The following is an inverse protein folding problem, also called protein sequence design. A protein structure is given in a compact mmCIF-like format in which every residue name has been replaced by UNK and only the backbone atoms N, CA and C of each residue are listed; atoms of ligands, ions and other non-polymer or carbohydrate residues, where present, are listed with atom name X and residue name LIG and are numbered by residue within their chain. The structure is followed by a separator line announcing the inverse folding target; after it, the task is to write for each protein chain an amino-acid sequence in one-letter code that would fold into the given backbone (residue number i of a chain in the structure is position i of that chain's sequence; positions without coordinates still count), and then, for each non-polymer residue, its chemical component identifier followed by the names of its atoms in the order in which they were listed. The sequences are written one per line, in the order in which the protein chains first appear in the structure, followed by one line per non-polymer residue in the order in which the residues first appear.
data_IF_635902004746
#
_entry.id   IF_635902004746
#
_cell.length_a   1.000
_cell.length_b   1.000
_cell.length_c   1.000
_cell.angle_alpha   90.00
_cell.angle_beta   90.00
_cell.angle_gamma   90.00
#
_symmetry.space_group_name_H-M   'P 1'
#
loop_
_entity.id
_entity.type
_entity.pdbx_description
1 polymer ?
#
# COMPACT_ATOMS: atom_id res chain seq x y z
N UNK A 1 22.97 -18.78 -8.79
CA UNK A 1 21.82 -19.46 -8.70
C UNK A 1 20.55 -19.08 -8.30
N UNK A 2 20.43 -18.17 -8.10
CA UNK A 2 19.13 -17.44 -7.50
C UNK A 2 17.96 -17.45 -8.37
N UNK A 3 18.06 -17.49 -9.68
CA UNK A 3 16.79 -17.95 -11.05
C UNK A 3 16.20 -18.56 -9.79
N UNK A 4 16.54 -20.10 -9.52
CA UNK A 4 15.41 -21.35 -9.40
C UNK A 4 15.29 -21.42 -8.56
N UNK A 5 15.63 -20.70 -7.13
CA UNK A 5 14.83 -20.59 -5.79
C UNK A 5 13.92 -19.74 -5.84
N UNK A 6 13.89 -18.36 -6.85
CA UNK A 6 12.59 -17.46 -6.89
C UNK A 6 11.53 -18.44 -7.52
N UNK A 7 11.44 -19.21 -8.25
CA UNK A 7 10.68 -19.77 -8.97
C UNK A 7 10.29 -20.88 -8.75
N UNK A 8 10.65 -21.37 -7.32
CA UNK A 8 10.49 -22.72 -6.29
C UNK A 8 9.02 -21.55 -4.95
N UNK A 9 9.61 -20.31 -4.91
CA UNK A 9 8.64 -19.71 -3.86
C UNK A 9 7.29 -18.97 -4.11
N UNK A 10 7.99 -18.75 -6.01
CA UNK A 10 6.73 -18.07 -6.56
C UNK A 10 5.24 -19.43 -6.38
N UNK A 11 5.77 -20.56 -6.83
CA UNK A 11 4.73 -22.03 -6.87
C UNK A 11 4.29 -21.80 -5.65
N UNK A 12 4.97 -22.19 -4.56
CA UNK A 12 4.37 -22.19 -3.50
C UNK A 12 3.55 -20.80 -2.91
N UNK A 13 3.59 -19.97 -3.19
CA UNK A 13 3.06 -18.81 -3.33
C UNK A 13 1.61 -19.09 -4.15
N UNK A 14 1.91 -19.31 -5.36
CA UNK A 14 0.55 -19.62 -6.10
C UNK A 14 -0.54 -20.76 -5.31
N UNK A 15 0.28 -21.38 -5.38
CA UNK A 15 -0.33 -22.86 -4.30
C UNK A 15 -0.99 -22.47 -3.47
N UNK A 16 -0.61 -21.34 -2.75
CA UNK A 16 -1.30 -20.69 -1.25
C UNK A 16 -2.63 -19.94 -1.48
N UNK A 17 -2.53 -19.47 -3.09
CA UNK A 17 -3.56 -18.75 -3.36
C UNK A 17 -4.75 -19.45 -4.01
N UNK A 18 -4.47 -20.42 -4.89
CA UNK A 18 -5.48 -21.59 -5.43
C UNK A 18 -6.38 -22.28 -4.69
N UNK A 19 -5.76 -22.75 -3.08
CA UNK A 19 -6.46 -23.39 -2.13
C UNK A 19 -6.84 -22.91 -1.49
N UNK A 20 -8.45 -23.64 -1.07
CA UNK A 20 -9.27 -23.28 -0.33
C UNK A 20 -9.30 -23.53 1.28
N UNK A 21 -8.37 -24.85 1.66
CA UNK A 21 -7.86 -25.47 2.70
C UNK A 21 -7.27 -24.53 3.25
N UNK A 22 -7.39 -24.43 4.85
CA UNK A 22 -6.51 -23.43 5.76
C UNK A 22 -5.12 -23.69 5.77
N UNK A 23 -5.32 -25.11 6.22
CA UNK A 23 -3.64 -25.65 6.73
C UNK A 23 -2.76 -26.15 5.45
N UNK A 24 -3.60 -26.12 3.91
CA UNK A 24 -2.47 -26.31 2.92
C UNK A 24 -1.86 -24.99 2.68
N UNK A 25 -3.16 -23.92 2.60
CA UNK A 25 -2.68 -22.69 2.56
C UNK A 25 -0.99 -22.18 3.29
N UNK A 26 -1.45 -22.36 4.77
CA UNK A 26 -0.02 -22.14 5.76
C UNK A 26 0.62 -22.76 5.42
N UNK A 27 0.52 -24.18 5.15
CA UNK A 27 1.87 -25.27 4.41
C UNK A 27 2.74 -24.22 3.50
N UNK A 28 1.83 -24.19 2.25
CA UNK A 28 2.77 -23.64 1.25
C UNK A 28 3.19 -22.46 1.68
N UNK A 29 2.62 -21.61 2.26
CA UNK A 29 3.09 -20.06 2.57
C UNK A 29 4.27 -19.94 3.26
N UNK A 30 4.64 -21.12 4.78
CA UNK A 30 5.53 -21.72 5.48
C UNK A 30 6.95 -22.14 4.67
N UNK A 31 6.55 -22.54 3.68
CA UNK A 31 7.58 -23.62 2.45
C UNK A 31 7.84 -22.36 1.94
N UNK A 32 7.61 -21.77 1.12
CA UNK A 32 7.85 -20.53 0.36
C UNK A 32 8.50 -19.36 0.79
N UNK A 33 8.11 -19.26 2.35
CA UNK A 33 9.00 -18.31 3.20
C UNK A 33 10.47 -18.46 3.52
N UNK A 34 10.24 -20.11 3.89
CA UNK A 34 11.82 -20.65 3.90
C UNK A 34 12.89 -20.86 2.85
N UNK A 35 12.32 -20.94 1.94
CA UNK A 35 13.06 -21.32 0.47
C UNK A 35 13.41 -19.44 -0.04
N UNK A 36 12.30 -18.69 0.09
CA UNK A 36 13.19 -17.08 -0.14
C UNK A 36 14.17 -16.45 0.89
N UNK A 37 13.80 -17.14 2.10
CA UNK A 37 14.92 -16.43 3.51
C UNK A 37 15.98 -17.36 2.76
N UNK A 38 16.48 -18.73 2.87
CA UNK A 38 17.51 -18.96 2.37
C UNK A 38 17.98 -19.02 1.46
N UNK A 39 17.30 -18.18 0.14
CA UNK A 39 17.69 -17.71 -0.88
C UNK A 39 18.36 -16.06 -0.61
N UNK A 40 17.87 -15.62 0.40
CA UNK A 40 18.22 -13.98 0.88
C UNK A 40 17.31 -13.18 -0.59
N UNK A 41 16.40 -14.17 -0.34
CA UNK A 41 15.27 -13.01 -1.82
C UNK A 41 14.28 -12.48 -1.08
N UNK A 42 14.00 -11.21 -1.03
CA UNK A 42 12.95 -9.91 -0.30
C UNK A 42 11.63 -10.55 -0.73
N UNK A 43 10.71 -11.33 0.30
CA UNK A 43 9.46 -11.26 0.13
C UNK A 43 8.71 -10.77 0.17
N UNK A 44 9.00 -9.31 0.20
CA UNK A 44 8.14 -8.10 -0.24
C UNK A 44 7.81 -8.48 -1.98
N UNK A 45 8.83 -9.06 -2.76
CA UNK A 45 8.97 -9.73 -4.23
C UNK A 45 7.61 -10.55 -4.61
N UNK A 46 7.28 -11.17 -3.45
CA UNK A 46 5.58 -12.21 -3.65
C UNK A 46 4.50 -11.50 -3.35
N UNK A 47 3.97 -11.75 -4.26
CA UNK A 47 2.54 -11.85 -3.94
C UNK A 47 2.01 -12.82 -2.68
N UNK A 48 1.81 -12.35 -1.41
CA UNK A 48 1.64 -13.54 -0.75
C UNK A 48 0.78 -13.18 0.64
N UNK A 49 -0.69 -14.22 -0.02
CA UNK A 49 -2.17 -13.96 0.80
C UNK A 49 -1.98 -13.90 2.42
N UNK A 50 -2.44 -12.87 3.03
CA UNK A 50 -2.56 -12.65 4.23
C UNK A 50 -1.39 -11.95 4.92
N UNK A 51 -0.20 -11.83 4.27
CA UNK A 51 0.89 -11.10 4.53
C UNK A 51 0.74 -9.73 4.35
N UNK A 52 0.12 -8.29 5.17
CA UNK A 52 0.65 -7.28 5.16
C UNK A 52 1.88 -7.16 4.30
N UNK A 53 1.92 -6.61 3.21
CA UNK A 53 3.14 -6.49 2.82
C UNK A 53 3.70 -4.70 3.78
N UNK A 54 4.70 -4.85 4.24
CA UNK A 54 5.42 -3.87 5.00
C UNK A 54 5.33 -2.33 4.37
N UNK A 55 4.36 -1.61 4.63
CA UNK A 55 4.10 -0.58 4.12
C UNK A 55 5.61 0.25 3.55
N UNK A 56 5.58 0.01 2.54
CA UNK A 56 7.13 0.88 2.17
C UNK A 56 8.02 1.70 3.21
N UNK A 57 8.71 1.33 3.72
CA UNK A 57 9.77 1.83 4.85
C UNK A 57 10.00 3.30 3.93
N UNK A 58 9.03 4.57 4.36
CA UNK A 58 9.38 5.57 4.28
C UNK A 58 11.00 5.57 4.46
N UNK A 59 11.70 5.90 3.53
CA UNK A 59 13.32 6.28 4.28
C UNK A 59 12.89 7.60 5.37
N UNK A 60 13.37 7.55 6.01
CA UNK A 60 13.06 9.00 7.35
C UNK A 60 14.50 9.80 6.11
N UNK A 61 14.09 10.28 4.78
CA UNK A 61 14.88 11.35 4.15
C UNK A 61 14.69 12.10 5.57
N UNK A 62 15.64 13.09 6.44
CA UNK A 62 15.39 13.11 7.70
C UNK A 62 14.46 14.53 7.29
N UNK A 63 13.52 14.73 8.27
CA UNK A 63 12.70 15.40 8.64
C UNK A 63 13.04 17.16 8.95
N UNK A 64 13.34 17.55 7.23
CA UNK A 64 13.30 19.14 6.61
C UNK A 64 11.51 19.08 7.08
N UNK A 65 11.12 19.50 8.35
CA UNK A 65 9.61 20.28 8.43
C UNK A 65 9.05 21.32 7.38
N UNK A 66 8.68 20.33 6.61
CA UNK A 66 7.35 20.95 6.11
C UNK A 66 6.61 21.25 7.33
N UNK A 67 6.19 22.56 7.37
CA UNK A 67 5.16 22.62 8.51
C UNK A 67 4.30 22.25 7.41
N UNK A 68 3.04 21.96 8.15
CA UNK A 68 1.76 21.73 7.36
C UNK A 68 1.21 22.99 6.95
N UNK A 69 0.35 22.51 5.52
CA UNK A 69 0.13 24.18 5.34
C UNK A 69 -1.33 24.38 6.33
N UNK A 70 -0.51 25.79 6.86
CA UNK A 70 -1.24 26.08 7.76
C UNK A 70 -2.35 26.91 7.34
N UNK A 71 -2.82 26.73 6.24
CA UNK A 71 -3.58 27.62 5.61
C UNK A 71 -4.88 27.07 5.00
N UNK A 72 -5.61 25.90 5.77
CA UNK A 72 -7.08 25.76 5.69
C UNK A 72 -7.78 26.71 6.32
N UNK A 73 -7.78 28.13 5.89
CA UNK A 73 -8.77 28.76 6.62
C UNK A 73 -10.14 29.18 6.29
N UNK A 74 -10.66 28.32 7.75
CA UNK A 74 -12.53 27.85 7.56
C UNK A 74 -13.37 29.09 7.06
N UNK A 75 -12.47 30.73 6.84
CA UNK A 75 -13.04 31.48 6.59
C UNK A 75 -13.25 32.02 5.09
N UNK A 76 -12.32 31.29 4.61
CA UNK A 76 -12.62 31.65 3.38
C UNK A 76 -13.47 30.69 2.23
N UNK A 77 -13.97 29.43 3.16
CA UNK A 77 -14.59 28.57 2.51
C UNK A 77 -16.48 29.57 2.45
N UNK A 78 -16.38 30.28 3.38
CA UNK A 78 -17.49 30.96 3.60
C UNK A 78 -17.69 32.46 3.23
N UNK A 79 -16.57 32.37 2.00
CA UNK A 79 -16.35 33.91 1.90
C UNK A 79 -16.77 33.23 0.23
N UNK A 80 -15.95 32.31 -0.12
CA UNK A 80 -16.37 31.80 -1.83
C UNK A 80 -17.87 31.29 -1.61
N UNK A 81 -18.53 30.49 -0.84
CA UNK A 81 -20.22 30.25 -0.65
C UNK A 81 -20.88 31.66 -1.06
N UNK A 82 -20.93 32.82 -0.39
CA UNK A 82 -21.40 33.89 0.23
C UNK A 82 -20.99 34.70 -1.51
N UNK A 83 -19.98 34.77 -2.04
CA UNK A 83 -19.52 35.27 -3.23
C UNK A 83 -20.54 34.63 -4.43
N UNK A 84 -20.29 33.30 -4.59
CA UNK A 84 -20.98 32.15 -5.55
C UNK A 84 -22.59 32.56 -5.38
N UNK A 85 -22.99 32.92 -4.17
CA UNK A 85 -24.68 33.12 -3.59
C UNK A 85 -24.65 34.88 -4.49
N UNK A 86 -24.06 35.17 -4.53
CA UNK A 86 -24.23 37.01 -4.93
C UNK A 86 -24.46 37.36 -6.50
N UNK A 87 -23.67 36.18 -7.09
CA UNK A 87 -23.39 36.18 -8.29
C UNK A 87 -24.46 35.20 -9.00
N UNK A 88 -25.13 34.15 -8.28
CA UNK A 88 -26.80 33.83 -9.05
C UNK A 88 -27.72 34.62 -8.87
N UNK A 89 -28.22 35.24 -7.87
CA UNK A 89 -28.75 36.43 -7.40
C UNK A 89 -28.38 37.28 -8.46
N UNK A 90 -27.09 38.05 -9.03
CA UNK A 90 -27.47 39.14 -10.15
C UNK A 90 -27.50 38.25 -11.39
N UNK A 91 -27.17 36.85 -11.65
CA UNK A 91 -27.70 36.29 -13.11
C UNK A 91 -29.55 36.31 -13.14
N UNK A 92 -30.16 36.43 -12.59
CA UNK A 92 -31.56 36.14 -12.42
C UNK A 92 -32.23 37.19 -12.12
N UNK A 93 -31.61 38.78 -12.48
CA UNK A 93 -32.06 40.18 -12.48
C UNK A 93 -32.14 40.35 -14.13
#
# INVERSE_FOLDING_TARGET
MTCDAFRRADRCFALARSTTFPAERETAIAHGTTIAEAAGIDLDRFDIPGRAQAAPKHHQMGFRSQPAPDDYNVDEIGDLMRAHRRHMEEASA
#
